data_IF_006748460348
#
_entry.id   IF_006748460348
#
_cell.length_a   1.000
_cell.length_b   1.000
_cell.length_c   1.000
_cell.angle_alpha   90.00
_cell.angle_beta   90.00
_cell.angle_gamma   90.00
#
_symmetry.space_group_name_H-M   'P 1'
#
loop_
_entity.id
_entity.type
_entity.pdbx_description
1 polymer ?
#
# COMPACT_ATOMS: atom_id res chain seq x y z
N UNK A 1 -61.73 -24.65 31.96
CA UNK A 1 -60.70 -23.75 31.82
C UNK A 1 -60.42 -23.23 30.47
N UNK A 2 -60.30 -21.65 30.32
CA UNK A 2 -60.68 -20.89 29.09
C UNK A 2 -59.25 -21.05 28.68
N UNK A 3 -58.60 -21.69 27.59
CA UNK A 3 -57.22 -21.44 26.91
C UNK A 3 -57.24 -19.78 26.80
N UNK A 4 -56.03 -19.05 27.14
CA UNK A 4 -56.60 -17.51 26.72
C UNK A 4 -56.25 -17.56 25.46
N UNK A 5 -56.83 -16.51 24.51
CA UNK A 5 -56.78 -16.44 23.09
C UNK A 5 -55.24 -15.65 22.85
N UNK A 6 -54.78 -16.99 22.11
CA UNK A 6 -52.88 -16.58 21.65
C UNK A 6 -53.34 -15.76 20.80
N UNK A 7 -52.72 -14.56 21.37
CA UNK A 7 -52.40 -13.71 20.40
C UNK A 7 -51.71 -13.69 19.11
N UNK A 8 -51.76 -14.57 18.04
CA UNK A 8 -51.26 -14.30 16.50
C UNK A 8 -50.86 -13.56 16.15
N UNK A 9 -49.23 -13.51 15.83
CA UNK A 9 -48.61 -12.03 15.26
C UNK A 9 -48.34 -12.28 13.92
N UNK A 10 -48.51 -11.33 12.95
CA UNK A 10 -48.03 -11.25 11.55
C UNK A 10 -46.40 -11.50 11.27
N UNK A 11 -46.29 -12.48 10.96
CA UNK A 11 -44.59 -12.40 9.84
C UNK A 11 -44.68 -13.07 8.35
N UNK A 12 -43.56 -12.71 8.00
CA UNK A 12 -43.11 -13.10 6.75
C UNK A 12 -42.04 -13.55 6.46
N UNK A 13 -41.88 -15.05 5.19
CA UNK A 13 -40.52 -15.34 4.81
C UNK A 13 -40.85 -15.05 3.45
N UNK A 14 -39.63 -14.07 2.56
CA UNK A 14 -39.95 -13.67 0.96
C UNK A 14 -40.74 -13.36 0.80
N UNK A 15 -41.42 -12.81 1.43
CA UNK A 15 -42.84 -11.69 1.21
C UNK A 15 -44.18 -12.59 1.47
N UNK A 16 -44.08 -13.94 1.65
CA UNK A 16 -45.09 -15.05 1.87
C UNK A 16 -45.67 -14.97 3.78
N UNK A 17 -46.79 -14.18 3.69
CA UNK A 17 -47.67 -13.71 4.86
C UNK A 17 -47.67 -15.14 6.01
N UNK A 18 -47.32 -14.99 7.06
CA UNK A 18 -48.04 -15.93 7.86
C UNK A 18 -48.07 -15.72 9.32
N UNK A 19 -48.42 -16.66 10.77
CA UNK A 19 -48.81 -15.76 11.88
C UNK A 19 -47.66 -16.65 12.45
N UNK A 20 -47.27 -15.83 13.85
CA UNK A 20 -46.64 -17.10 14.64
C UNK A 20 -46.93 -16.58 16.05
N UNK A 21 -46.94 -17.63 16.75
CA UNK A 21 -47.38 -18.11 18.34
C UNK A 21 -46.45 -18.16 19.28
N UNK A 22 -45.44 -19.07 18.54
CA UNK A 22 -44.03 -19.18 19.85
C UNK A 22 -43.00 -19.16 18.59
N UNK A 23 -42.04 -18.63 19.15
CA UNK A 23 -40.64 -18.91 18.59
C UNK A 23 -39.28 -19.70 19.85
N UNK A 24 -38.72 -19.84 19.21
CA UNK A 24 -37.67 -20.93 20.20
C UNK A 24 -36.19 -20.76 19.04
N UNK A 25 -35.18 -20.16 19.95
CA UNK A 25 -34.16 -19.19 19.71
C UNK A 25 -32.74 -20.00 20.43
N UNK A 26 -31.78 -20.45 19.12
CA UNK A 26 -30.36 -21.36 19.76
C UNK A 26 -29.22 -20.46 19.69
N UNK A 27 -28.56 -20.08 20.84
CA UNK A 27 -27.87 -19.16 20.05
C UNK A 27 -26.58 -20.10 21.07
N UNK A 28 -25.29 -19.81 21.03
CA UNK A 28 -24.37 -20.46 21.31
C UNK A 28 -22.60 -20.27 20.04
N UNK A 29 -22.07 -20.28 20.95
CA UNK A 29 -20.24 -20.55 20.04
C UNK A 29 -19.83 -21.70 19.71
N UNK A 30 -19.69 -21.98 18.57
CA UNK A 30 -19.36 -22.99 18.12
C UNK A 30 -17.84 -23.75 18.67
N UNK A 31 -17.25 -24.52 18.76
CA UNK A 31 -15.88 -25.19 19.49
C UNK A 31 -16.06 -26.67 19.69
N UNK A 32 -14.52 -27.41 19.99
CA UNK A 32 -14.54 -28.58 20.15
C UNK A 32 -13.89 -28.84 20.90
N UNK A 33 -14.50 -29.92 22.05
CA UNK A 33 -14.34 -30.10 23.18
C UNK A 33 -13.75 -31.44 22.88
N UNK A 34 -12.26 -31.55 23.37
CA UNK A 34 -10.81 -32.63 23.16
C UNK A 34 -10.92 -33.51 24.72
N UNK A 35 -11.07 -34.58 24.88
CA UNK A 35 -11.02 -35.39 25.86
C UNK A 35 -9.93 -36.47 25.85
N UNK A 36 -8.66 -36.13 26.87
CA UNK A 36 -7.19 -36.65 27.28
C UNK A 36 -7.83 -37.82 28.35
N UNK A 37 -7.20 -39.37 28.18
CA UNK A 37 -6.79 -40.44 28.65
C UNK A 37 -6.69 -39.43 30.36
N UNK A 38 -7.40 -40.31 31.30
CA UNK A 38 -6.76 -39.96 32.74
C UNK A 38 -6.84 -38.45 33.27
N UNK A 39 -7.80 -37.92 32.23
CA UNK A 39 -8.07 -36.31 32.98
C UNK A 39 -9.28 -36.61 32.83
N UNK A 40 -10.16 -35.79 34.32
CA UNK A 40 -11.37 -35.81 34.57
C UNK A 40 -12.13 -34.95 33.70
N UNK A 41 -11.47 -33.93 33.37
CA UNK A 41 -12.13 -32.81 32.39
C UNK A 41 -11.11 -32.39 31.26
N UNK A 42 -12.20 -32.53 30.21
CA UNK A 42 -11.87 -32.23 28.69
C UNK A 42 -11.17 -30.67 28.63
N UNK A 43 -11.00 -30.25 27.33
CA UNK A 43 -10.33 -29.02 26.77
C UNK A 43 -11.71 -28.08 25.51
N UNK A 44 -12.11 -27.55 26.01
CA UNK A 44 -12.67 -26.97 24.97
C UNK A 44 -11.78 -25.74 23.91
N UNK A 45 -12.18 -25.72 23.17
CA UNK A 45 -11.67 -24.99 22.17
C UNK A 45 -12.56 -24.20 21.11
N UNK A 46 -12.83 -22.65 21.32
CA UNK A 46 -13.38 -21.54 20.78
C UNK A 46 -13.42 -21.40 18.92
N UNK A 47 -14.18 -21.60 18.57
CA UNK A 47 -14.08 -22.00 16.99
C UNK A 47 -14.76 -20.49 16.69
N UNK A 48 -14.81 -19.42 17.64
CA UNK A 48 -15.80 -18.37 17.16
C UNK A 48 -17.30 -18.50 17.59
N UNK A 49 -18.23 -17.20 16.95
CA UNK A 49 -19.35 -17.30 17.11
C UNK A 49 -20.14 -18.64 16.22
N UNK A 50 -21.03 -18.97 16.44
CA UNK A 50 -22.01 -20.24 15.91
C UNK A 50 -23.20 -19.02 15.68
N UNK A 51 -23.47 -19.83 14.32
CA UNK A 51 -24.47 -19.18 13.47
C UNK A 51 -26.29 -19.15 14.44
N UNK A 52 -26.82 -18.07 14.86
CA UNK A 52 -27.80 -18.46 14.88
C UNK A 52 -28.78 -19.12 14.70
N UNK A 53 -29.52 -20.03 14.79
CA UNK A 53 -30.82 -20.83 14.72
C UNK A 53 -31.89 -20.06 15.50
N UNK A 54 -33.19 -20.26 14.47
CA UNK A 54 -34.53 -19.98 15.23
C UNK A 54 -35.45 -20.99 14.35
N UNK A 55 -35.88 -20.99 14.86
CA UNK A 55 -37.19 -22.26 15.23
C UNK A 55 -38.69 -21.39 15.37
N UNK A 56 -39.75 -21.68 15.02
CA UNK A 56 -40.94 -20.88 14.83
C UNK A 56 -42.02 -22.11 14.16
N UNK A 57 -43.36 -21.85 15.05
CA UNK A 57 -44.52 -22.46 14.32
C UNK A 57 -45.40 -21.44 13.78
N UNK A 58 -45.13 -21.60 12.29
CA UNK A 58 -46.40 -20.53 11.45
C UNK A 58 -47.61 -21.27 11.03
N UNK A 59 -48.94 -20.26 11.37
CA UNK A 59 -49.52 -20.45 11.31
C UNK A 59 -50.58 -19.94 9.76
N UNK A 60 -51.16 -20.86 9.02
CA UNK A 60 -52.06 -19.95 7.65
C UNK A 60 -53.25 -20.47 7.63
N UNK A 61 -54.44 -19.44 8.35
CA UNK A 61 -55.75 -19.05 8.40
C UNK A 61 -56.32 -18.68 6.97
N UNK A 62 -57.23 -19.62 7.10
CA UNK A 62 -58.06 -19.18 5.58
C UNK A 62 -58.57 -20.03 5.06
N UNK A 63 -59.80 -19.91 4.13
CA UNK A 63 -59.99 -20.60 2.78
C UNK A 63 -58.92 -20.76 1.70
N UNK A 64 -57.82 -20.20 1.63
CA UNK A 64 -56.37 -20.80 1.11
C UNK A 64 -55.36 -20.64 1.52
N UNK A 65 -55.50 -21.60 3.05
CA UNK A 65 -54.65 -21.88 3.72
C UNK A 65 -53.41 -22.72 3.10
N UNK A 66 -54.04 -23.64 2.54
CA UNK A 66 -53.12 -24.89 2.06
C UNK A 66 -52.34 -24.30 0.74
N UNK A 67 -53.06 -23.80 0.01
CA UNK A 67 -52.17 -22.70 -1.11
C UNK A 67 -51.30 -22.38 -0.56
N UNK A 68 -51.00 -20.83 0.34
CA UNK A 68 -50.42 -20.32 1.04
C UNK A 68 -49.57 -21.25 1.91
N UNK A 69 -49.92 -22.22 2.43
CA UNK A 69 -48.62 -23.48 2.96
C UNK A 69 -47.78 -23.96 2.11
N UNK A 70 -48.43 -24.33 0.71
CA UNK A 70 -47.37 -24.27 -0.45
C UNK A 70 -46.30 -23.17 -0.95
N UNK A 71 -47.26 -22.42 -0.70
CA UNK A 71 -46.04 -21.22 -1.49
C UNK A 71 -45.03 -20.79 -0.36
N UNK A 72 -45.19 -21.15 1.11
CA UNK A 72 -44.03 -20.99 2.11
C UNK A 72 -43.27 -21.96 2.22
N UNK A 73 -43.70 -23.62 1.91
CA UNK A 73 -42.84 -24.21 1.19
C UNK A 73 -41.73 -23.96 0.16
N UNK A 74 -42.10 -23.79 -0.95
CA UNK A 74 -41.45 -23.36 -2.38
C UNK A 74 -41.05 -22.45 -1.77
N UNK A 75 -41.11 -21.03 -0.95
CA UNK A 75 -40.26 -20.34 -0.54
C UNK A 75 -38.81 -20.76 0.13
N UNK A 76 -39.06 -21.34 1.23
CA UNK A 76 -38.36 -22.28 1.78
C UNK A 76 -36.99 -23.34 1.25
N UNK A 77 -37.33 -24.10 -0.20
CA UNK A 77 -36.90 -24.66 -0.68
C UNK A 77 -35.70 -23.84 -2.17
N UNK A 78 -36.41 -22.64 -2.38
CA UNK A 78 -35.71 -22.09 -2.92
C UNK A 78 -34.41 -21.60 -2.79
N UNK A 79 -33.63 -21.26 -3.65
CA UNK A 79 -31.82 -21.34 -3.19
C UNK A 79 -31.39 -20.07 -2.53
N UNK A 80 -30.43 -20.39 -2.25
CA UNK A 80 -30.22 -18.61 -0.89
C UNK A 80 -31.08 -18.32 0.00
N UNK A 81 -30.11 -17.62 0.53
CA UNK A 81 -30.53 -16.51 2.05
C UNK A 81 -32.21 -15.59 1.40
N UNK A 82 -32.93 -15.65 2.47
CA UNK A 82 -34.02 -14.81 2.23
C UNK A 82 -34.66 -14.08 3.52
N UNK A 83 -35.40 -13.01 3.01
CA UNK A 83 -35.86 -12.31 4.28
C UNK A 83 -36.83 -13.08 5.27
N UNK A 84 -36.52 -12.69 6.42
CA UNK A 84 -37.28 -13.09 7.27
C UNK A 84 -37.22 -11.90 8.53
N UNK A 85 -39.26 -11.51 8.29
CA UNK A 85 -39.50 -10.37 9.27
C UNK A 85 -40.63 -10.91 10.26
N UNK A 86 -40.02 -11.06 11.22
CA UNK A 86 -40.41 -11.43 12.43
C UNK A 86 -41.11 -10.23 13.52
N UNK A 87 -42.01 -10.30 14.28
CA UNK A 87 -42.10 -8.91 15.09
C UNK A 87 -41.26 -9.13 16.11
N UNK A 88 -40.22 -9.95 16.67
CA UNK A 88 -39.32 -9.58 17.72
C UNK A 88 -37.90 -9.15 17.26
N UNK A 89 -37.56 -10.12 16.18
CA UNK A 89 -36.47 -9.84 15.16
C UNK A 89 -36.30 -9.41 14.81
N UNK A 90 -37.17 -8.81 14.17
CA UNK A 90 -37.03 -7.39 13.22
C UNK A 90 -36.75 -8.27 11.65
N UNK A 91 -35.86 -7.86 10.82
CA UNK A 91 -35.75 -7.77 9.97
C UNK A 91 -34.26 -9.00 9.56
N UNK A 92 -34.28 -10.68 9.30
CA UNK A 92 -33.52 -11.35 9.42
C UNK A 92 -32.86 -11.76 7.92
N UNK A 93 -31.28 -12.31 7.60
CA UNK A 93 -31.37 -12.69 6.04
C UNK A 93 -31.11 -13.95 6.81
N UNK A 94 -31.64 -15.26 6.42
CA UNK A 94 -31.74 -16.50 7.39
C UNK A 94 -31.94 -17.68 5.73
N UNK A 95 -31.59 -18.95 5.99
CA UNK A 95 -31.67 -20.02 5.37
C UNK A 95 -32.90 -20.93 5.53
N UNK A 96 -33.71 -20.89 4.88
CA UNK A 96 -34.79 -22.20 5.46
C UNK A 96 -34.35 -23.66 5.59
N UNK A 97 -34.17 -24.33 6.80
CA UNK A 97 -33.24 -25.46 6.78
C UNK A 97 -34.15 -26.57 6.85
N UNK A 98 -35.32 -26.47 7.46
CA UNK A 98 -36.40 -27.32 7.52
C UNK A 98 -37.62 -27.12 7.71
N UNK A 99 -38.67 -27.27 6.71
CA UNK A 99 -39.94 -26.98 6.49
C UNK A 99 -40.36 -28.34 6.58
N UNK A 100 -41.76 -28.07 7.50
CA UNK A 100 -42.67 -29.45 7.80
C UNK A 100 -43.93 -29.13 8.01
N UNK A 101 -44.58 -29.51 6.82
CA UNK A 101 -45.94 -29.07 7.11
C UNK A 101 -46.64 -29.96 7.67
N UNK A 102 -47.62 -29.32 8.88
CA UNK A 102 -49.12 -30.40 9.43
C UNK A 102 -49.96 -29.93 9.04
N UNK A 103 -51.13 -30.66 8.63
CA UNK A 103 -52.51 -30.17 8.05
C UNK A 103 -53.46 -31.55 8.84
N UNK A 104 -54.36 -30.42 9.70
CA UNK A 104 -55.94 -31.23 10.26
C UNK A 104 -56.76 -31.54 9.19
N UNK A 105 -56.87 -32.28 8.65
CA UNK A 105 -58.32 -32.52 7.99
C UNK A 105 -59.61 -32.01 8.40
N UNK A 106 -59.72 -32.50 9.65
CA UNK A 106 -60.57 -31.98 10.37
C UNK A 106 -60.98 -30.45 10.44
N UNK A 107 -59.82 -29.91 10.38
CA UNK A 107 -59.69 -28.07 10.31
C UNK A 107 -59.38 -27.40 9.94
N UNK A 108 -59.82 -27.70 8.22
CA UNK A 108 -59.67 -27.47 6.67
C UNK A 108 -59.01 -26.34 6.68
N UNK A 109 -59.47 -25.35 7.50
CA UNK A 109 -59.34 -24.07 7.77
C UNK A 109 -57.60 -23.27 7.92
N UNK A 110 -56.90 -24.36 8.34
CA UNK A 110 -55.89 -24.01 9.58
C UNK A 110 -54.68 -25.47 8.76
N UNK A 111 -53.70 -24.44 8.32
CA UNK A 111 -52.23 -25.27 8.53
C UNK A 111 -51.10 -24.72 8.98
N UNK A 112 -50.21 -25.69 9.49
CA UNK A 112 -49.70 -25.34 10.54
C UNK A 112 -48.15 -26.27 10.28
N UNK A 113 -47.37 -24.88 9.91
CA UNK A 113 -45.61 -24.92 9.72
C UNK A 113 -44.98 -24.77 10.70
N UNK A 114 -43.94 -26.24 10.91
CA UNK A 114 -42.45 -26.06 11.71
C UNK A 114 -41.49 -25.64 10.60
N UNK A 115 -40.98 -24.16 10.85
CA UNK A 115 -40.48 -24.08 10.33
C UNK A 115 -38.28 -23.65 10.97
N UNK A 116 -37.50 -23.85 10.66
CA UNK A 116 -36.26 -23.68 11.34
C UNK A 116 -34.99 -22.94 10.18
N UNK A 117 -34.94 -22.06 10.84
CA UNK A 117 -33.72 -20.91 9.99
C UNK A 117 -32.16 -21.45 10.67
N UNK A 118 -31.46 -20.77 9.60
CA UNK A 118 -30.04 -20.66 10.24
C UNK A 118 -30.14 -18.66 9.52
N UNK A 119 -29.10 -18.01 10.48
CA UNK A 119 -29.03 -16.60 9.92
C UNK A 119 -27.67 -17.14 9.10
N UNK A 120 -27.93 -16.70 8.07
CA UNK A 120 -26.61 -16.52 6.84
C UNK A 120 -26.82 -14.86 6.12
N UNK A 121 -25.29 -14.20 6.18
CA UNK A 121 -25.30 -13.26 4.98
C UNK A 121 -24.30 -13.85 4.43
N UNK A 122 -24.59 -12.68 2.85
CA UNK A 122 -23.60 -12.64 2.02
C UNK A 122 -22.21 -13.43 2.45
N UNK A 123 -21.32 -13.97 2.14
CA UNK A 123 -20.41 -14.66 2.10
C UNK A 123 -19.37 -13.47 2.09
N UNK A 124 -19.05 -12.86 3.33
CA UNK A 124 -17.86 -11.89 3.04
C UNK A 124 -16.20 -13.02 2.64
N UNK A 125 -16.21 -13.30 1.11
CA UNK A 125 -14.79 -13.29 0.53
C UNK A 125 -13.56 -12.21 0.82
N UNK A 126 -12.80 -13.01 1.36
CA UNK A 126 -11.47 -12.19 1.62
C UNK A 126 -11.70 -11.02 0.46
N UNK A 127 -12.00 -9.59 0.40
CA UNK A 127 -11.67 -8.70 -0.85
C UNK A 127 -10.09 -8.91 -0.45
N UNK A 128 -9.89 -8.67 -1.61
CA UNK A 128 -8.06 -8.36 -2.02
C UNK A 128 -8.48 -6.74 -1.12
N UNK A 129 -8.35 -6.60 0.22
CA UNK A 129 -7.90 -5.26 0.46
C UNK A 129 -6.98 -4.36 -0.39
N UNK A 130 -7.70 -4.06 -1.53
CA UNK A 130 -6.63 -2.93 -2.54
C UNK A 130 -5.67 -2.49 -2.01
N UNK A 131 -4.41 -3.83 -1.47
CA UNK A 131 -2.85 -3.44 -0.71
C UNK A 131 -2.15 -2.70 -1.52
N UNK A 132 -2.39 -0.73 -1.43
CA UNK A 132 -1.96 0.17 -2.22
C UNK A 132 -0.63 0.39 -2.41
N UNK A 133 -0.11 0.15 -0.78
CA UNK A 133 1.22 -0.24 -0.67
C UNK A 133 1.96 -1.37 -1.26
N UNK A 134 1.34 -2.32 -1.34
CA UNK A 134 2.18 -3.88 -1.64
C UNK A 134 2.26 -3.54 -3.08
N UNK A 135 0.97 -2.96 -3.93
CA UNK A 135 1.02 -2.59 -5.30
C UNK A 135 2.28 -1.61 -5.96
N UNK A 136 2.27 -0.93 -5.14
CA UNK A 136 3.45 0.14 -5.75
C UNK A 136 4.35 -0.64 -5.09
N UNK A 137 5.14 -1.42 -4.17
CA UNK A 137 6.53 -1.97 -3.96
C UNK A 137 6.14 -2.79 -5.45
N UNK A 138 5.31 -3.94 -5.52
CA UNK A 138 5.44 -4.65 -6.90
C UNK A 138 6.11 -3.73 -7.86
N UNK A 139 5.11 -3.12 -8.27
CA UNK A 139 4.77 -2.06 -9.10
C UNK A 139 6.43 -1.52 -9.31
N UNK A 140 7.11 -1.22 -8.68
CA UNK A 140 8.25 -0.73 -8.23
C UNK A 140 9.47 -1.64 -8.73
N UNK A 141 9.37 -2.83 -8.20
CA UNK A 141 9.74 -4.03 -8.91
C UNK A 141 10.12 -4.03 -10.20
N UNK A 142 8.48 -4.31 -10.60
CA UNK A 142 8.56 -4.27 -12.06
C UNK A 142 9.42 -3.28 -13.46
N UNK A 143 9.41 -2.00 -12.90
CA UNK A 143 9.68 -1.15 -13.31
C UNK A 143 11.50 -1.03 -13.08
N UNK A 144 11.69 -1.10 -12.38
CA UNK A 144 12.96 -1.66 -12.36
C UNK A 144 13.81 -2.96 -13.22
N UNK A 145 13.38 -3.34 -13.11
CA UNK A 145 13.64 -5.00 -14.33
C UNK A 145 13.50 -4.34 -15.42
N UNK A 146 12.40 -3.49 -15.75
CA UNK A 146 12.41 -3.04 -16.91
C UNK A 146 13.03 -1.68 -17.60
N UNK A 147 13.86 -1.21 -16.86
CA UNK A 147 14.62 0.34 -16.47
C UNK A 147 16.39 -0.89 -16.70
N UNK A 148 16.42 -2.08 -16.04
CA UNK A 148 17.82 -3.12 -16.26
C UNK A 148 17.47 -3.42 -17.49
N UNK A 149 16.57 -3.95 -18.41
CA UNK A 149 16.46 -4.71 -19.42
C UNK A 149 16.75 -3.04 -20.81
N UNK A 150 16.06 -2.03 -20.12
CA UNK A 150 16.57 -1.41 -21.49
C UNK A 150 17.46 -0.64 -21.14
N UNK A 151 18.42 -0.54 -20.40
CA UNK A 151 20.14 0.17 -19.96
C UNK A 151 20.79 -0.96 -20.83
N UNK A 152 20.45 -1.99 -20.60
CA UNK A 152 21.19 -3.51 -21.60
C UNK A 152 21.72 -2.87 -23.19
N UNK A 153 19.97 -3.27 -23.22
CA UNK A 153 19.99 -2.43 -24.94
C UNK A 153 20.16 -1.44 -25.25
N UNK A 154 20.44 -0.54 -24.69
CA UNK A 154 20.72 0.86 -25.46
C UNK A 154 22.40 1.28 -25.32
N UNK A 155 23.11 0.18 -24.21
CA UNK A 155 24.53 0.72 -23.99
C UNK A 155 25.12 -0.48 -24.64
N UNK A 156 26.22 0.15 -25.54
CA UNK A 156 26.92 -0.44 -26.43
C UNK A 156 28.60 -0.02 -26.58
N UNK A 157 29.24 -0.77 -26.28
CA UNK A 157 30.63 -0.37 -26.45
C UNK A 157 31.56 -1.58 -27.16
N UNK A 158 30.75 -2.87 -27.47
CA UNK A 158 31.43 -3.77 -28.17
C UNK A 158 31.66 -3.00 -30.01
N UNK A 159 33.05 -3.64 -29.97
CA UNK A 159 33.48 -3.23 -32.03
C UNK A 159 34.07 -1.84 -31.94
N UNK A 160 34.18 -1.15 -30.46
CA UNK A 160 34.22 0.71 -30.73
C UNK A 160 35.08 0.86 -30.38
N UNK A 161 36.55 1.79 -30.46
CA UNK A 161 37.69 2.14 -29.80
C UNK A 161 37.47 2.24 -28.25
N UNK A 162 38.95 2.01 -27.83
CA UNK A 162 38.20 1.41 -26.24
C UNK A 162 38.01 2.97 -25.52
N UNK A 163 38.71 4.08 -26.30
CA UNK A 163 37.91 5.48 -25.23
C UNK A 163 36.45 5.69 -24.91
N UNK A 164 35.71 4.72 -26.02
CA UNK A 164 33.92 4.95 -25.56
C UNK A 164 33.89 4.25 -24.24
N UNK A 165 34.46 3.39 -24.36
CA UNK A 165 34.07 2.29 -23.16
C UNK A 165 35.04 2.95 -21.96
N UNK A 166 36.08 3.50 -22.12
CA UNK A 166 36.05 4.45 -20.67
C UNK A 166 35.40 5.68 -20.38
N UNK A 167 34.99 6.57 -21.54
CA UNK A 167 33.91 7.29 -21.41
C UNK A 167 32.71 7.32 -20.80
N UNK A 168 32.15 6.03 -21.02
CA UNK A 168 31.07 5.28 -20.53
C UNK A 168 31.24 4.94 -19.14
N UNK A 169 32.57 4.57 -18.73
CA UNK A 169 32.92 3.78 -17.40
C UNK A 169 33.04 5.07 -16.18
N UNK A 170 33.65 6.47 -16.94
CA UNK A 170 33.62 8.00 -16.11
C UNK A 170 31.89 8.20 -15.93
N UNK A 171 31.07 8.30 -17.18
CA UNK A 171 29.82 8.99 -17.00
C UNK A 171 29.10 8.24 -15.82
N UNK A 172 29.41 6.98 -15.61
CA UNK A 172 29.30 5.34 -14.99
C UNK A 172 29.88 6.22 -13.44
N UNK A 173 31.14 6.53 -13.16
CA UNK A 173 31.41 6.75 -11.88
C UNK A 173 30.78 8.29 -11.36
N UNK A 174 30.80 9.70 -12.11
CA UNK A 174 30.24 10.45 -12.05
C UNK A 174 28.82 10.09 -11.60
N UNK A 175 27.75 9.45 -11.96
CA UNK A 175 26.61 8.67 -11.82
C UNK A 175 26.21 8.21 -10.11
N UNK A 176 27.58 7.53 -10.17
CA UNK A 176 27.97 6.62 -8.32
C UNK A 176 27.77 7.78 -7.61
N UNK A 177 29.18 8.35 -8.04
CA UNK A 177 28.91 10.14 -7.36
C UNK A 177 28.18 10.62 -6.91
N UNK A 178 27.09 11.42 -7.98
CA UNK A 178 26.37 11.88 -7.14
C UNK A 178 25.15 11.18 -6.25
N UNK A 179 24.96 9.43 -6.19
CA UNK A 179 24.02 8.75 -5.75
C UNK A 179 25.02 8.80 -4.30
N UNK A 180 26.07 9.02 -3.89
CA UNK A 180 26.81 8.97 -2.73
C UNK A 180 26.74 10.17 -2.19
N UNK A 181 26.87 11.30 -3.35
CA UNK A 181 27.12 12.75 -2.41
C UNK A 181 25.19 12.91 -2.20
N UNK A 182 24.38 12.64 -2.95
CA UNK A 182 22.91 13.02 -2.27
C UNK A 182 22.72 12.41 -1.18
N UNK A 183 23.42 10.93 -0.74
CA UNK A 183 23.50 10.33 1.12
C UNK A 183 23.78 11.03 1.72
N UNK A 184 24.84 11.64 1.38
CA UNK A 184 25.69 12.43 2.19
C UNK A 184 25.13 14.07 2.83
N UNK A 185 24.45 14.00 2.27
CA UNK A 185 23.78 15.85 1.88
C UNK A 185 22.49 15.68 3.32
N UNK A 186 22.08 14.54 3.63
CA UNK A 186 21.00 14.49 4.72
C UNK A 186 21.53 13.41 5.59
N UNK A 187 21.03 13.98 6.82
CA UNK A 187 21.32 13.15 8.35
C UNK A 187 20.94 11.50 7.91
N UNK A 188 22.54 10.85 8.30
CA UNK A 188 22.04 9.41 8.10
C UNK A 188 21.60 8.84 9.46
N UNK A 189 20.82 7.53 9.49
CA UNK A 189 20.43 6.42 10.27
C UNK A 189 21.87 6.61 11.22
N UNK A 190 21.65 6.50 12.48
CA UNK A 190 23.00 6.13 13.90
C UNK A 190 23.76 4.94 12.81
N UNK A 191 25.20 5.12 13.48
CA UNK A 191 26.09 3.94 12.62
C UNK A 191 26.08 3.83 11.25
N UNK A 192 25.44 4.38 10.32
CA UNK A 192 25.17 4.13 8.85
C UNK A 192 26.58 4.51 8.21
N UNK A 193 27.41 5.49 8.29
CA UNK A 193 28.40 6.45 7.72
C UNK A 193 29.24 5.37 7.52
N UNK A 194 29.80 4.40 8.18
CA UNK A 194 30.86 3.69 8.05
C UNK A 194 30.53 2.44 7.06
N UNK A 195 29.44 2.11 6.77
CA UNK A 195 28.87 1.37 5.64
C UNK A 195 28.26 2.33 4.21
N UNK A 196 28.19 3.01 4.23
CA UNK A 196 28.06 4.18 3.08
C UNK A 196 29.66 4.19 2.16
N UNK A 197 30.32 4.77 3.29
CA UNK A 197 31.73 4.93 3.08
C UNK A 197 32.30 3.84 2.43
N UNK A 198 32.72 2.74 3.15
CA UNK A 198 33.13 1.53 2.29
C UNK A 198 32.26 0.79 1.54
N UNK A 199 30.71 1.31 1.09
CA UNK A 199 29.96 0.67 -0.04
C UNK A 199 30.49 1.52 -1.56
N UNK A 200 30.70 2.84 -0.89
CA UNK A 200 30.78 3.39 -2.05
C UNK A 200 32.04 3.79 -2.28
N UNK A 201 33.79 3.38 -1.82
CA UNK A 201 35.39 3.21 -2.04
C UNK A 201 35.16 1.87 -2.85
N UNK A 202 34.15 1.10 -2.31
CA UNK A 202 34.30 -0.42 -3.38
C UNK A 202 33.72 -0.38 -4.78
N UNK A 203 32.91 0.24 -4.79
CA UNK A 203 32.16 0.82 -6.14
C UNK A 203 33.18 1.64 -6.98
N UNK A 204 33.56 2.63 -6.48
CA UNK A 204 34.59 3.70 -6.97
C UNK A 204 35.80 2.94 -7.73
N UNK A 205 36.35 2.18 -7.05
CA UNK A 205 37.68 0.71 -6.90
C UNK A 205 37.36 -0.18 -8.21
N UNK A 206 35.84 -0.29 -8.40
CA UNK A 206 35.21 -1.13 -9.62
C UNK A 206 35.40 -0.22 -10.78
N UNK A 207 34.89 1.29 -11.05
CA UNK A 207 34.63 1.84 -11.87
C UNK A 207 36.16 2.73 -12.23
N UNK A 208 37.14 2.75 -11.19
CA UNK A 208 38.26 4.29 -11.20
C UNK A 208 39.02 3.26 -10.99
N UNK A 209 40.34 2.93 -11.76
CA UNK A 209 41.31 2.81 -11.55
C UNK A 209 42.21 3.68 -11.02
N UNK A 210 42.42 4.22 -9.72
CA UNK A 210 43.74 4.93 -9.45
C UNK A 210 44.84 4.10 -8.83
N UNK A 211 45.78 4.29 -9.91
CA UNK A 211 46.78 3.38 -9.81
C UNK A 211 48.18 3.44 -8.41
N UNK A 212 47.68 5.04 -7.51
CA UNK A 212 48.10 5.32 -6.68
C UNK A 212 47.22 5.10 -5.73
N UNK A 213 46.31 4.11 -5.33
CA UNK A 213 45.51 3.77 -4.39
C UNK A 213 45.96 2.42 -3.98
N UNK A 214 46.26 1.89 -4.80
CA UNK A 214 46.72 0.45 -4.67
C UNK A 214 48.07 -0.34 -2.80
N UNK A 215 47.29 -0.16 -2.31
CA UNK A 215 48.84 -1.12 -1.62
C UNK A 215 48.39 -2.29 -1.70
N UNK A 216 49.69 -2.80 -1.48
CA UNK A 216 50.45 -4.39 -2.21
C UNK A 216 48.71 -6.08 -1.32
N UNK A 217 48.02 -5.30 -0.67
CA UNK A 217 47.40 -6.25 0.04
C UNK A 217 45.84 -6.33 -0.84
N UNK A 218 45.49 -4.76 -1.02
CA UNK A 218 44.10 -4.69 -2.67
C UNK A 218 44.66 -5.13 -3.68
N UNK A 219 45.54 -5.19 -4.15
CA UNK A 219 46.30 -6.02 -5.08
C UNK A 219 45.86 -7.31 -4.98
N UNK A 220 46.32 -7.97 -4.26
CA UNK A 220 46.08 -9.37 -4.05
C UNK A 220 44.64 -9.65 -3.84
N UNK A 221 43.49 -8.90 -3.35
CA UNK A 221 42.11 -9.49 -3.20
C UNK A 221 41.58 -9.11 -4.72
N UNK A 222 42.05 -7.86 -5.30
CA UNK A 222 41.32 -7.66 -6.71
C UNK A 222 42.00 -8.80 -7.90
N UNK A 223 43.63 -8.98 -7.18
CA UNK A 223 43.78 -10.06 -8.47
C UNK A 223 43.07 -11.67 -8.20
N UNK A 224 42.56 -11.70 -7.04
CA UNK A 224 41.64 -13.08 -6.95
C UNK A 224 40.36 -12.96 -7.29
N UNK A 225 40.15 -11.83 -7.64
CA UNK A 225 38.47 -11.21 -8.46
C UNK A 225 38.64 -11.08 -10.03
N UNK A 226 39.31 -11.94 -10.50
CA UNK A 226 39.69 -11.47 -11.96
C UNK A 226 38.57 -10.66 -12.59
N UNK A 227 38.47 -9.40 -12.79
CA UNK A 227 38.59 -8.71 -13.33
C UNK A 227 39.86 -7.54 -14.25
N UNK A 228 40.92 -7.63 -15.31
CA UNK A 228 41.75 -6.56 -15.95
C UNK A 228 40.37 -5.78 -16.33
N UNK A 229 40.19 -4.40 -15.13
CA UNK A 229 39.15 -3.48 -16.16
C UNK A 229 39.89 -2.49 -16.59
N UNK A 230 39.99 -2.90 -18.01
CA UNK A 230 39.55 -1.75 -19.07
C UNK A 230 38.04 -1.54 -19.21
N UNK A 231 37.76 -0.63 -19.59
CA UNK A 231 36.48 0.35 -19.69
C UNK A 231 35.25 -0.52 -20.31
N UNK A 232 35.74 -1.92 -21.64
CA UNK A 232 34.95 -2.65 -22.18
C UNK A 232 34.61 -3.98 -21.19
N UNK A 233 35.37 -3.84 -20.01
CA UNK A 233 35.46 -4.92 -18.67
C UNK A 233 34.45 -4.95 -18.11
N UNK A 234 33.65 -3.08 -17.96
CA UNK A 234 32.70 -3.06 -17.08
C UNK A 234 31.40 -3.37 -17.80
N UNK A 235 31.57 -3.05 -19.47
CA UNK A 235 30.58 -3.46 -19.55
C UNK A 235 30.23 -4.34 -20.56
N UNK A 236 31.27 -5.58 -20.09
CA UNK A 236 30.62 -7.09 -20.64
C UNK A 236 29.29 -7.48 -19.79
N UNK A 237 29.18 -7.03 -18.95
CA UNK A 237 27.44 -7.38 -18.36
C UNK A 237 26.71 -6.15 -17.99
N UNK A 238 26.27 -5.57 -19.07
CA UNK A 238 25.22 -4.32 -18.67
C UNK A 238 24.13 -4.35 -17.42
N UNK A 239 23.62 -6.10 -17.63
CA UNK A 239 22.03 -6.03 -16.77
C UNK A 239 23.07 -5.90 -15.42
N UNK A 240 23.73 -6.48 -15.42
CA UNK A 240 24.90 -6.71 -13.86
C UNK A 240 25.04 -5.31 -13.26
N UNK A 241 25.42 -4.59 -14.42
CA UNK A 241 25.60 -3.32 -13.53
C UNK A 241 24.52 -2.00 -13.73
N UNK A 242 23.62 -2.19 -14.25
CA UNK A 242 22.18 -2.14 -13.56
C UNK A 242 21.84 -2.40 -12.40
N UNK A 243 21.40 -3.44 -12.03
CA UNK A 243 21.24 -4.44 -10.92
C UNK A 243 22.42 -3.59 -9.86
N UNK A 244 23.43 -3.28 -10.15
CA UNK A 244 24.11 -2.77 -8.66
C UNK A 244 23.93 -1.34 -8.76
N UNK A 245 23.40 -0.59 -9.82
CA UNK A 245 22.93 1.02 -9.48
C UNK A 245 21.85 1.29 -8.81
N UNK A 246 20.89 0.20 -9.31
CA UNK A 246 19.44 -0.08 -8.94
C UNK A 246 19.59 -0.65 -7.06
N UNK A 247 20.43 -1.04 -6.91
CA UNK A 247 20.90 -1.88 -5.60
C UNK A 247 21.65 -0.46 -4.83
N UNK A 248 22.00 0.56 -5.33
CA UNK A 248 22.80 1.76 -4.72
C UNK A 248 21.88 2.58 -4.44
N UNK A 249 20.72 2.86 -4.94
CA UNK A 249 19.54 3.46 -4.99
C UNK A 249 18.60 2.57 -3.57
N UNK A 250 19.05 2.10 -3.60
CA UNK A 250 18.09 0.68 -2.50
C UNK A 250 18.76 1.19 -0.94
N UNK A 251 19.85 1.53 -1.29
CA UNK A 251 20.86 1.73 0.31
C UNK A 251 20.64 2.64 0.28
N UNK A 252 20.36 4.06 -0.42
CA UNK A 252 20.24 5.49 -0.13
C UNK A 252 18.79 5.09 0.85
N UNK A 253 17.79 4.32 0.70
CA UNK A 253 17.02 4.50 1.06
C UNK A 253 17.05 3.77 2.45
N UNK A 254 17.91 2.73 2.59
CA UNK A 254 18.07 1.99 3.98
C UNK A 254 18.78 2.53 4.80
N UNK A 255 19.56 3.72 4.10
CA UNK A 255 20.53 4.43 4.98
C UNK A 255 20.24 5.63 6.11
N UNK A 256 19.16 6.27 5.84
CA UNK A 256 18.54 7.28 6.02
C UNK A 256 17.39 6.62 7.22
N UNK A 257 17.35 7.50 8.63
CA UNK A 257 16.22 7.45 9.42
C UNK A 257 14.62 7.34 9.13
N UNK A 258 14.41 7.73 8.40
CA UNK A 258 13.19 8.03 8.05
C UNK A 258 12.55 8.30 6.42
N UNK A 259 12.00 7.36 6.35
CA UNK A 259 11.81 7.34 4.90
C UNK A 259 10.85 8.51 4.26
N UNK A 260 10.95 9.78 4.84
CA UNK A 260 10.90 11.04 3.88
C UNK A 260 12.39 11.89 3.45
N UNK A 261 12.97 11.50 4.84
CA UNK A 261 15.03 11.74 4.73
C UNK A 261 15.07 11.08 3.30
N UNK A 262 14.99 9.40 3.15
CA UNK A 262 14.96 8.30 1.75
C UNK A 262 14.92 9.11 0.78
N UNK A 263 13.57 9.29 0.35
CA UNK A 263 12.12 10.14 -0.19
C UNK A 263 13.54 11.37 -0.95
N UNK A 264 13.57 12.34 -0.23
CA UNK A 264 14.60 13.45 -0.49
C UNK A 264 15.94 13.02 -0.94
N UNK A 265 16.33 12.16 -0.41
CA UNK A 265 17.87 11.86 -1.31
C UNK A 265 17.74 11.32 -2.62
N UNK A 266 17.02 10.90 -2.96
CA UNK A 266 16.24 10.20 -4.01
C UNK A 266 15.83 10.97 -5.34
N UNK A 267 14.98 12.24 -4.65
CA UNK A 267 14.55 13.73 -5.22
C UNK A 267 15.35 14.61 -5.25
N UNK A 268 16.71 14.51 -4.71
CA UNK A 268 18.23 15.01 -5.34
C UNK A 268 18.91 15.01 -6.46
N UNK A 269 18.45 13.50 -7.21
CA UNK A 269 19.28 12.59 -8.01
C UNK A 269 18.24 13.07 -9.37
N UNK A 270 17.16 13.40 -9.40
CA UNK A 270 16.30 13.64 -10.60
C UNK A 270 16.84 14.57 -11.67
N UNK A 271 17.89 15.47 -11.41
CA UNK A 271 18.39 16.44 -12.20
C UNK A 271 19.80 16.37 -12.45
N UNK A 272 20.00 14.78 -12.56
CA UNK A 272 20.82 14.27 -12.90
C UNK A 272 21.15 14.06 -14.38
N UNK A 273 22.47 15.23 -14.73
CA UNK A 273 22.48 14.89 -16.19
C UNK A 273 24.05 14.72 -16.72
N UNK A 274 24.52 13.87 -17.30
CA UNK A 274 25.51 13.64 -17.54
C UNK A 274 26.44 14.68 -18.60
N UNK A 275 27.39 13.96 -18.21
CA UNK A 275 28.46 14.99 -18.70
C UNK A 275 28.89 14.69 -20.23
N UNK A 276 28.44 15.68 -21.12
CA UNK A 276 28.37 15.24 -22.84
C UNK A 276 29.24 15.80 -23.75
N UNK A 277 30.14 15.65 -24.61
CA UNK A 277 31.35 16.15 -25.52
C UNK A 277 30.28 17.24 -26.23
N UNK A 278 30.20 18.63 -26.03
CA UNK A 278 29.65 18.99 -26.80
C UNK A 278 30.43 19.71 -28.01
N UNK A 279 30.07 19.81 -29.21
CA UNK A 279 30.53 20.41 -30.37
C UNK A 279 31.25 19.56 -31.12
N UNK A 280 31.43 18.22 -30.85
CA UNK A 280 32.39 17.54 -31.90
C UNK A 280 31.86 16.86 -33.09
N UNK A 281 32.90 16.48 -33.97
CA UNK A 281 32.34 16.44 -35.06
C UNK A 281 31.49 15.06 -35.41
N UNK A 282 30.55 14.74 -35.75
CA UNK A 282 29.37 13.45 -35.60
C UNK A 282 30.13 12.05 -36.08
N UNK A 283 30.69 11.29 -35.81
CA UNK A 283 31.23 10.23 -35.98
C UNK A 283 30.44 8.91 -35.15
N UNK A 284 30.49 7.70 -35.98
CA UNK A 284 29.57 6.59 -35.41
C UNK A 284 30.15 6.41 -33.83
N UNK A 285 31.08 6.83 -33.58
CA UNK A 285 32.13 6.41 -31.98
C UNK A 285 31.72 7.64 -31.02
N UNK A 286 31.21 9.18 -31.65
CA UNK A 286 30.78 9.89 -30.63
C UNK A 286 29.15 10.01 -30.80
N UNK A 287 28.69 9.19 -31.38
CA UNK A 287 27.12 9.42 -30.96
C UNK A 287 27.07 8.37 -30.10
N UNK A 288 27.52 6.74 -30.69
CA UNK A 288 28.13 5.85 -29.35
C UNK A 288 28.43 5.93 -28.37
N UNK A 289 29.17 6.76 -27.86
CA UNK A 289 29.43 7.81 -26.48
C UNK A 289 28.50 8.51 -25.72
N UNK A 290 27.79 9.43 -26.79
CA UNK A 290 26.59 10.38 -26.58
C UNK A 290 25.55 9.55 -26.02
N UNK A 291 24.90 8.23 -26.63
CA UNK A 291 23.88 7.53 -26.53
C UNK A 291 24.51 6.43 -25.16
N UNK A 292 25.64 5.80 -24.42
CA UNK A 292 26.11 5.28 -23.97
C UNK A 292 26.01 6.43 -22.32
N UNK A 293 26.02 7.29 -22.51
CA UNK A 293 26.04 8.81 -21.27
C UNK A 293 25.10 8.96 -21.12
N UNK A 294 23.99 9.08 -22.33
CA UNK A 294 22.39 9.34 -21.56
C UNK A 294 21.74 8.21 -21.40
N UNK A 295 22.10 6.74 -21.57
CA UNK A 295 21.59 5.39 -21.01
C UNK A 295 22.17 5.56 -19.59
N UNK A 296 23.33 5.94 -19.36
CA UNK A 296 23.96 6.04 -17.56
C UNK A 296 22.64 7.02 -17.17
N UNK A 297 22.59 7.89 -17.75
CA UNK A 297 21.56 9.19 -17.07
C UNK A 297 20.34 8.80 -16.94
N UNK A 298 19.93 8.36 -17.89
CA UNK A 298 18.70 7.64 -17.80
C UNK A 298 18.81 6.89 -16.74
N UNK A 299 19.55 5.41 -16.50
CA UNK A 299 19.77 4.46 -15.26
C UNK A 299 19.80 5.18 -13.85
N UNK A 300 20.62 6.29 -13.83
CA UNK A 300 20.57 6.87 -12.45
C UNK A 300 19.19 7.62 -11.98
N UNK A 301 18.56 8.69 -13.23
CA UNK A 301 17.48 9.12 -13.13
C UNK A 301 16.46 8.36 -12.86
N UNK A 302 15.88 7.56 -13.67
CA UNK A 302 14.86 7.00 -13.40
C UNK A 302 15.02 5.54 -12.83
N UNK A 303 16.62 5.04 -11.78
CA UNK A 303 16.00 4.35 -10.92
C UNK A 303 15.73 5.42 -9.59
N UNK A 304 16.29 6.54 -9.58
CA UNK A 304 15.67 7.02 -8.03
C UNK A 304 14.66 7.41 -7.96
N UNK A 305 14.05 7.79 -9.35
CA UNK A 305 12.67 7.92 -9.24
C UNK A 305 11.52 6.70 -8.91
N UNK A 306 12.27 5.74 -9.10
CA UNK A 306 11.65 4.22 -9.19
C UNK A 306 11.72 3.79 -7.61
N UNK A 307 13.10 4.19 -7.04
CA UNK A 307 13.06 4.11 -5.56
C UNK A 307 12.48 4.67 -4.37
N UNK A 308 12.30 6.30 -4.52
CA UNK A 308 11.28 7.32 -4.40
C UNK A 308 9.99 6.53 -4.29
N UNK A 309 9.05 6.37 -5.43
CA UNK A 309 8.21 5.43 -5.87
C UNK A 309 8.03 4.75 -4.49
N UNK A 310 8.92 3.76 -4.14
CA UNK A 310 9.22 2.46 -3.38
C UNK A 310 8.95 2.84 -2.04
N UNK A 311 9.45 4.13 -1.32
CA UNK A 311 8.98 4.98 -0.47
C UNK A 311 7.88 4.82 0.16
N UNK A 312 7.10 5.51 -0.62
CA UNK A 312 5.83 6.09 -0.65
C UNK A 312 4.99 5.15 0.33
N UNK A 313 4.61 3.52 0.22
CA UNK A 313 4.33 3.25 1.09
C UNK A 313 4.77 2.97 2.75
N UNK A 314 6.19 3.31 2.99
CA UNK A 314 6.32 3.75 4.19
C UNK A 314 6.19 5.02 4.76
N UNK A 315 6.17 6.21 3.95
CA UNK A 315 5.95 7.25 4.53
C UNK A 315 4.48 7.45 5.00
N UNK A 316 4.42 8.08 6.21
CA UNK A 316 3.11 8.38 7.02
C UNK A 316 2.85 10.19 6.87
N UNK A 317 2.07 10.46 6.51
CA UNK A 317 1.46 12.22 6.06
C UNK A 317 0.64 12.50 7.54
N UNK A 318 1.27 13.85 7.59
CA UNK A 318 -0.07 14.81 8.94
C UNK A 318 -0.94 14.96 7.95
N UNK A 319 -0.44 15.95 6.94
CA UNK A 319 -1.78 16.60 5.91
C UNK A 319 -1.91 16.40 4.80
N UNK A 320 -3.49 16.48 4.45
CA UNK A 320 -3.69 16.27 3.00
C UNK A 320 -2.81 16.65 2.28
N UNK A 321 -2.38 18.03 2.74
CA UNK A 321 -1.40 18.82 1.15
C UNK A 321 0.16 18.42 1.56
N UNK A 322 0.54 17.72 2.63
CA UNK A 322 2.20 17.08 2.14
C UNK A 322 1.89 15.90 1.37
N UNK A 323 0.53 15.38 1.65
CA UNK A 323 0.61 14.11 0.69
C UNK A 323 0.43 14.17 -0.30
N UNK A 324 -0.12 15.47 -0.91
CA UNK A 324 -0.60 15.46 -2.43
C UNK A 324 0.84 16.11 -2.81
N UNK A 325 1.56 17.12 -2.09
CA UNK A 325 3.21 17.38 -2.62
C UNK A 325 3.93 16.32 -2.99
N UNK A 326 3.52 15.11 -2.47
CA UNK A 326 4.67 14.16 -2.68
C UNK A 326 4.03 12.92 -3.85
N UNK A 327 2.28 13.10 -4.24
CA UNK A 327 2.22 12.80 -4.96
C UNK A 327 2.43 13.36 -6.49
N UNK A 328 1.96 14.74 -6.67
CA UNK A 328 1.88 15.10 -7.62
C UNK A 328 3.91 15.37 -8.23
N UNK A 329 4.73 15.74 -6.93
CA UNK A 329 6.20 15.78 -7.49
C UNK A 329 6.34 14.30 -8.02
N UNK A 330 5.94 13.07 -7.07
CA UNK A 330 6.18 11.54 -7.69
C UNK A 330 5.77 11.83 -9.83
N UNK A 331 4.43 11.97 -9.52
CA UNK A 331 3.47 11.94 -10.80
C UNK A 331 4.22 12.51 -12.26
N UNK A 332 4.65 13.82 -12.05
CA UNK A 332 5.44 14.70 -12.44
C UNK A 332 7.06 14.07 -12.77
N UNK A 333 7.69 13.33 -12.06
CA UNK A 333 8.70 12.32 -12.25
C UNK A 333 8.68 11.31 -13.14
N UNK A 334 7.51 10.59 -12.33
CA UNK A 334 7.27 9.48 -13.05
C UNK A 334 6.97 9.66 -14.75
N UNK A 335 6.34 10.89 -15.13
CA UNK A 335 5.72 11.73 -16.30
C UNK A 335 7.15 11.69 -17.07
N UNK A 336 7.83 12.77 -16.68
CA UNK A 336 9.09 13.05 -17.11
C UNK A 336 10.08 11.62 -17.72
N UNK A 337 9.90 10.92 -16.83
CA UNK A 337 10.78 8.93 -17.19
C UNK A 337 10.12 8.48 -18.43
N UNK A 338 8.38 8.41 -18.33
CA UNK A 338 8.10 7.98 -19.48
C UNK A 338 7.98 8.76 -20.90
N UNK A 339 7.94 10.24 -20.79
CA UNK A 339 8.13 10.62 -21.88
C UNK A 339 9.52 10.74 -22.81
N UNK A 340 10.53 10.34 -21.88
CA UNK A 340 11.92 10.20 -22.51
C UNK A 340 12.43 8.14 -22.46
N UNK A 341 11.28 7.49 -22.17
CA UNK A 341 11.56 5.70 -22.72
C UNK A 341 10.90 5.94 -23.55
N UNK A 342 11.98 5.83 -24.35
CA UNK A 342 11.62 4.53 -26.12
C UNK A 342 11.28 3.61 -26.24
N UNK A 343 10.88 2.77 -25.39
CA UNK A 343 10.76 1.52 -25.14
C UNK A 343 9.48 1.14 -24.40
N UNK A 344 8.48 0.30 -25.20
CA UNK A 344 7.11 0.35 -24.40
C UNK A 344 6.93 -0.70 -23.40
N UNK A 345 7.98 -1.49 -23.25
CA UNK A 345 8.43 -1.88 -21.63
C UNK A 345 8.51 -1.54 -20.52
N UNK A 346 9.71 -0.42 -20.46
CA UNK A 346 9.80 0.78 -19.96
C UNK A 346 8.57 1.57 -19.79
N UNK A 347 7.67 2.06 -20.37
CA UNK A 347 7.11 2.77 -20.53
C UNK A 347 5.52 1.86 -19.71
N UNK A 348 4.85 1.08 -20.26
CA UNK A 348 4.15 0.43 -19.72
C UNK A 348 4.61 0.26 -18.02
N UNK A 349 6.05 -0.42 -17.55
CA UNK A 349 5.97 -0.52 -16.20
C UNK A 349 6.30 1.14 -15.74
N UNK A 350 6.79 1.85 -15.97
CA UNK A 350 6.24 3.06 -15.15
C UNK A 350 4.78 4.20 -15.40
N UNK A 351 4.38 3.75 -16.25
CA UNK A 351 2.52 3.81 -16.36
C UNK A 351 1.89 2.86 -15.30
N UNK A 352 2.52 1.84 -14.83
CA UNK A 352 1.75 0.94 -13.74
C UNK A 352 1.98 1.12 -12.40
N UNK A 353 3.65 1.75 -12.24
CA UNK A 353 3.87 2.32 -11.03
C UNK A 353 3.46 3.31 -10.66
N UNK A 354 3.16 4.39 -11.64
CA UNK A 354 2.80 5.62 -11.62
C UNK A 354 1.32 5.59 -10.79
N UNK A 355 -0.09 4.64 -11.46
CA UNK A 355 -0.89 3.91 -11.50
C UNK A 355 -1.34 3.92 -10.05
N UNK A 356 -0.33 2.89 -9.64
CA UNK A 356 -0.16 2.43 -8.37
C UNK A 356 0.05 3.50 -6.97
N UNK A 357 0.64 4.33 -6.69
CA UNK A 357 1.11 5.23 -7.12
C UNK A 357 -0.23 6.28 -6.26
N UNK A 358 -0.52 6.80 -7.55
CA UNK A 358 -1.75 7.80 -7.19
C UNK A 358 -2.73 6.50 -6.55
N UNK A 359 -2.89 5.61 -6.75
CA UNK A 359 -4.29 4.86 -5.83
C UNK A 359 -3.62 4.71 -4.54
N UNK A 360 -2.77 4.08 -3.47
CA UNK A 360 -2.08 4.36 -2.71
C UNK A 360 -2.28 5.64 -1.68
N UNK A 361 -2.25 6.36 -2.96
CA UNK A 361 -1.54 7.90 -1.90
C UNK A 361 -3.52 8.26 -1.85
N UNK A 362 -3.95 8.37 -2.62
CA UNK A 362 -5.62 8.51 -2.55
C UNK A 362 -5.94 7.95 -1.92
N UNK A 363 -5.75 6.59 -1.55
CA UNK A 363 -6.56 5.56 -0.41
C UNK A 363 -6.16 6.41 0.93
N UNK A 364 -5.16 6.97 1.27
CA UNK A 364 -4.47 7.25 2.41
C UNK A 364 -5.00 8.88 1.96
N UNK A 365 -5.82 9.62 1.18
CA UNK A 365 -6.00 10.74 1.61
C UNK A 365 -7.14 11.41 2.71
N UNK A 366 -7.76 10.42 3.48
CA UNK A 366 -8.27 11.27 4.65
C UNK A 366 -7.71 11.46 5.97
N UNK A 367 -6.89 12.54 5.41
CA UNK A 367 -5.81 13.49 6.21
C UNK A 367 -6.55 14.68 6.62
N UNK A 368 -6.81 15.09 7.61
CA UNK A 368 -6.52 16.61 8.03
C UNK A 368 -6.25 17.93 6.98
N UNK A 369 -6.65 18.95 6.53
CA UNK A 369 -6.72 19.86 5.51
C UNK A 369 -5.65 21.41 6.75
N UNK A 370 -4.86 21.36 6.23
CA UNK A 370 -3.81 22.47 6.44
C UNK A 370 -5.10 24.11 6.15
N UNK A 371 -4.60 24.93 7.26
CA UNK A 371 -5.53 26.34 7.42
C UNK A 371 -5.27 27.31 7.87
N UNK A 372 -5.12 28.23 7.00
CA UNK A 372 -3.91 29.15 7.84
C UNK A 372 -5.70 30.34 8.88
N UNK A 373 -4.92 30.18 10.26
CA UNK A 373 -5.47 30.75 11.18
C UNK A 373 -4.86 31.85 12.05
N UNK A 374 -5.33 32.79 12.06
CA UNK A 374 -4.39 34.05 12.80
C UNK A 374 -5.25 34.67 14.16
N UNK A 375 -4.46 34.69 15.34
CA UNK A 375 -5.32 34.78 16.55
C UNK A 375 -5.52 36.54 16.52
N UNK A 376 -6.73 36.73 16.98
CA UNK A 376 -6.94 37.98 16.82
C UNK A 376 -6.10 38.91 18.21
N UNK A 377 -5.53 38.30 18.87
CA UNK A 377 -4.78 38.58 20.25
C UNK A 377 -3.55 38.44 20.21
N UNK A 378 -2.52 38.85 20.92
CA UNK A 378 -1.46 37.95 21.54
C UNK A 378 -1.90 36.61 22.50
N UNK A 379 -1.69 35.69 22.14
CA UNK A 379 -1.87 34.42 22.94
C UNK A 379 -1.08 33.48 23.17
N UNK A 380 -1.34 33.16 24.33
CA UNK A 380 -0.03 31.82 24.25
C UNK A 380 -0.53 30.38 22.97
N UNK A 381 0.49 29.55 22.81
CA UNK A 381 0.18 28.69 22.06
C UNK A 381 -0.90 27.48 22.30
N UNK A 382 -0.51 27.10 23.92
CA UNK A 382 -1.31 26.70 24.51
C UNK A 382 -2.80 26.63 24.51
N UNK A 383 -3.17 28.38 24.83
CA UNK A 383 -4.44 28.66 24.45
C UNK A 383 -5.17 28.88 23.34
N UNK A 384 -3.87 29.30 21.79
CA UNK A 384 -4.51 28.66 20.52
C UNK A 384 -5.27 27.41 20.53
N UNK A 385 -4.03 26.13 20.71
CA UNK A 385 -4.71 25.02 21.15
C UNK A 385 -5.57 24.71 21.41
N UNK A 386 -6.41 25.11 22.34
CA UNK A 386 -7.56 24.97 23.16
C UNK A 386 -8.89 25.54 21.98
N UNK A 387 -8.43 27.19 21.65
CA UNK A 387 -9.28 27.36 20.56
C UNK A 387 -9.65 26.91 19.40
N UNK A 388 -8.65 25.97 18.78
CA UNK A 388 -8.73 25.33 17.31
C UNK A 388 -8.77 24.25 17.51
N UNK A 389 -8.53 23.24 18.36
CA UNK A 389 -8.26 21.64 18.45
C UNK A 389 -9.57 21.30 19.61
N UNK A 390 -9.84 21.59 20.27
CA UNK A 390 -10.82 22.09 21.98
C UNK A 390 -9.31 20.80 22.89
N UNK A 391 -8.28 21.06 22.54
CA UNK A 391 -7.79 20.02 23.19
C UNK A 391 -5.98 20.88 23.64
N UNK A 392 -5.49 21.57 24.71
CA UNK A 392 -4.84 22.58 25.23
C UNK A 392 -3.39 21.68 24.86
N UNK A 393 -3.57 20.38 25.22
CA UNK A 393 -2.25 19.35 25.04
C UNK A 393 -1.58 19.18 23.47
N UNK A 394 -2.40 19.93 22.77
CA UNK A 394 -1.82 19.98 20.90
C UNK A 394 -1.21 21.26 20.72
N UNK A 395 -0.67 21.75 21.95
CA UNK A 395 0.45 23.06 21.83
C UNK A 395 1.54 22.38 21.02
N UNK A 396 2.41 21.42 21.44
CA UNK A 396 3.68 21.17 20.41
C UNK A 396 3.25 20.96 19.06
N UNK A 397 2.03 20.33 18.24
CA UNK A 397 1.80 20.38 17.29
C UNK A 397 1.86 21.58 16.55
N UNK A 398 1.23 22.77 16.90
CA UNK A 398 1.16 24.16 16.46
C UNK A 398 2.72 24.53 16.52
N UNK A 399 3.58 24.69 17.37
CA UNK A 399 4.98 25.33 17.44
C UNK A 399 5.77 24.40 16.69
N UNK A 400 5.54 23.08 16.20
CA UNK A 400 6.41 22.49 15.37
C UNK A 400 5.82 22.42 13.81
N UNK A 401 4.97 22.44 13.73
CA UNK A 401 4.39 23.31 12.21
C UNK A 401 4.88 25.19 11.97
N UNK A 402 4.73 25.76 12.88
CA UNK A 402 5.56 27.00 12.87
C UNK A 402 6.66 27.25 13.83
N UNK A 403 7.89 26.62 13.15
CA UNK A 403 9.12 26.97 13.57
C UNK A 403 9.54 28.79 14.21
N UNK A 404 8.67 29.42 13.11
CA UNK A 404 9.14 31.15 12.76
C UNK A 404 8.45 31.53 14.79
N UNK A 405 7.71 31.04 15.03
CA UNK A 405 7.79 31.39 16.38
C UNK A 405 8.26 31.73 17.47
N UNK A 406 8.12 33.37 17.62
CA UNK A 406 9.53 33.31 18.70
C UNK A 406 9.10 32.78 19.80
N UNK A 407 8.43 32.63 20.40
CA UNK A 407 8.32 32.43 22.04
C UNK A 407 6.48 31.92 21.97
N UNK A 408 6.81 30.38 22.83
CA UNK A 408 5.66 29.56 22.93
C UNK A 408 4.61 30.29 23.44
N UNK A 409 4.47 31.37 24.94
CA UNK A 409 3.65 32.02 25.51
C UNK A 409 3.27 33.48 24.96
N UNK A 410 3.84 33.51 23.67
CA UNK A 410 3.61 34.78 23.07
C UNK A 410 3.57 34.76 21.80
N UNK A 411 2.76 34.28 20.99
CA UNK A 411 2.40 34.06 19.59
C UNK A 411 1.33 35.73 19.17
N UNK A 412 2.03 36.49 18.25
CA UNK A 412 1.94 38.31 17.79
C UNK A 412 0.24 37.72 17.40
N UNK A 413 -0.82 39.14 17.68
CA UNK A 413 -2.20 38.56 16.99
C UNK A 413 -2.05 39.36 15.39
N UNK A 414 -2.50 38.74 14.74
CA UNK A 414 -2.79 38.90 13.67
C UNK A 414 -1.48 38.11 12.50
N UNK A 415 -0.72 37.84 13.18
CA UNK A 415 0.14 36.65 12.44
C UNK A 415 -0.39 35.65 11.96
N UNK A 416 -0.74 35.25 11.14
CA UNK A 416 -1.16 33.49 9.86
C UNK A 416 -0.32 32.55 10.66
N UNK A 417 -1.11 31.42 11.96
CA UNK A 417 -0.19 30.51 11.75
C UNK A 417 -0.74 29.43 10.91
N UNK A 418 -0.04 28.62 10.49
CA UNK A 418 -0.32 27.31 9.82
C UNK A 418 -1.26 26.09 10.90
N UNK A 419 -2.44 25.83 11.13
CA UNK A 419 -3.00 24.72 11.92
C UNK A 419 -3.30 23.53 11.14
N UNK A 420 -3.82 22.76 11.49
CA UNK A 420 -4.83 21.46 11.01
C UNK A 420 -6.35 21.64 10.73
N UNK A 421 -7.44 21.42 10.20
CA UNK A 421 -8.52 21.30 10.79
C UNK A 421 -9.25 20.02 11.21
N UNK A 422 -9.78 20.63 12.18
CA UNK A 422 -10.08 19.44 13.47
C UNK A 422 -11.20 18.52 13.19
#
# INVERSE_FOLDING_TARGET
MIRSAAVLRSASFRGVPFKVEVSDDAFGRRGVHHEFPQRDRGAWEDLGDGDPTYALEAFVIGADALARAKALIAACREPGYGALVHPLWGTLNVVCTSPRLRVDYKTARIATLSLSFVEAGPVAQPSTADDGRLRTTLAAEAAADALMTRFAGAVNVAGLPGWVAESAAATLADGIGAIADGVGQLPLADGMEPYLDGAVDLLADLVTIDPRRLDAMAVVSLASRRLLVTGAGVFANPPGLARSVVGMGRMVSISHGTPAAAYAAQRSLWSFVPAIAAGVVATGSRMAEATNANAVGDLVRTSAVIEAARMTPAMEFESYQDLACVRDDLAEALDGEMLGASDDGLFDALAGLRSSVITDLNTRAELPSLVSWSPTATTPAVVAAYDIYDDPAREAEILARNPGIPHPGMIPGGDALEVLNG
#
